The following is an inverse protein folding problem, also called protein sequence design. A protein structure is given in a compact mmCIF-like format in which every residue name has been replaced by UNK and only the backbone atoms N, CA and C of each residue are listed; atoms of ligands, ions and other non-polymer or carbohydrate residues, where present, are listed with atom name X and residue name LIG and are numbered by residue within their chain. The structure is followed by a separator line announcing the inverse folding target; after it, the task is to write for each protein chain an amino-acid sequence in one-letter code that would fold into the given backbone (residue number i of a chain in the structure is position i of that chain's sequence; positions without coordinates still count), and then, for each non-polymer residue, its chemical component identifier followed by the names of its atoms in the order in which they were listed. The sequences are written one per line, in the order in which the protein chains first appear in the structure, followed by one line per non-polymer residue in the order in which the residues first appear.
data_IF_046888194238
#
_entry.id   IF_046888194238
#
_cell.length_a   1.000
_cell.length_b   1.000
_cell.length_c   1.000
_cell.angle_alpha   90.00
_cell.angle_beta   90.00
_cell.angle_gamma   90.00
#
_symmetry.space_group_name_H-M   'P 1'
#
loop_
_entity.id
_entity.type
_entity.pdbx_description
1 polymer ?
#
# COMPACT_ATOMS: atom_id res chain seq x y z
N UNK A 1 -25.24 -15.73 -15.07
CA UNK A 1 -23.74 -15.24 -15.05
C UNK A 1 -23.71 -14.38 -13.28
N UNK A 2 -23.10 -14.86 -12.81
CA UNK A 2 -23.14 -13.84 -11.22
C UNK A 2 -22.83 -12.13 -11.32
N UNK A 3 -23.26 -11.78 -10.64
CA UNK A 3 -23.14 -10.11 -11.10
C UNK A 3 -22.26 -9.83 -9.92
N UNK A 4 -20.84 -10.18 -10.45
CA UNK A 4 -19.55 -9.81 -9.21
C UNK A 4 -19.26 -8.48 -10.00
N UNK A 5 -18.33 -7.30 -9.15
CA UNK A 5 -17.46 -6.42 -8.92
C UNK A 5 -16.04 -7.10 -9.03
N UNK A 6 -15.08 -6.81 -9.91
CA UNK A 6 -13.89 -7.06 -10.37
C UNK A 6 -13.09 -5.89 -10.96
N UNK A 7 -11.84 -6.23 -10.51
CA UNK A 7 -10.86 -4.99 -10.64
C UNK A 7 -10.43 -5.75 -12.24
N UNK A 8 -9.92 -4.45 -13.33
CA UNK A 8 -9.56 -5.03 -14.38
C UNK A 8 -8.01 -4.66 -14.53
N UNK A 9 -7.87 -3.50 -13.83
CA UNK A 9 -6.33 -2.69 -13.84
C UNK A 9 -6.21 -1.61 -13.02
N UNK A 10 -5.03 -1.71 -12.48
CA UNK A 10 -4.88 -0.67 -11.63
C UNK A 10 -3.01 0.20 -11.85
N UNK A 11 -3.17 1.45 -11.89
CA UNK A 11 -2.39 2.04 -11.86
C UNK A 11 -1.64 2.87 -10.37
N UNK A 12 -0.84 3.61 -9.91
CA UNK A 12 -0.52 3.73 -8.75
C UNK A 12 1.12 4.53 -8.79
N UNK A 13 0.51 5.75 -8.50
CA UNK A 13 1.37 6.58 -9.08
C UNK A 13 1.99 7.52 -7.37
N UNK A 14 3.26 7.35 -6.71
CA UNK A 14 3.89 8.17 -5.58
C UNK A 14 4.00 9.44 -5.61
N UNK A 15 2.95 10.17 -4.77
CA UNK A 15 2.64 11.74 -4.59
C UNK A 15 3.68 12.07 -3.64
N UNK A 16 4.04 11.22 -2.95
CA UNK A 16 5.34 11.68 -1.65
C UNK A 16 6.33 11.00 -1.11
N UNK A 17 7.62 11.34 -1.86
CA UNK A 17 8.60 10.48 -1.71
C UNK A 17 9.27 10.94 0.03
N UNK A 18 8.69 11.02 0.62
CA UNK A 18 8.69 11.07 2.40
C UNK A 18 9.04 9.50 2.62
N UNK A 19 10.15 9.15 2.72
CA UNK A 19 10.35 7.92 4.05
C UNK A 19 9.63 7.99 4.98
N UNK A 20 9.32 6.76 5.77
CA UNK A 20 8.66 7.36 7.27
C UNK A 20 10.11 6.63 8.27
N UNK A 21 10.40 6.54 7.86
CA UNK A 21 12.27 6.06 8.32
C UNK A 21 13.12 6.70 8.19
N UNK A 22 13.85 8.20 8.86
CA UNK A 22 15.15 8.66 7.98
C UNK A 22 16.16 7.74 7.88
N UNK A 23 17.38 8.11 7.02
CA UNK A 23 18.51 7.37 7.23
C UNK A 23 19.26 7.30 8.07
N UNK A 24 19.22 8.55 9.48
CA UNK A 24 19.87 8.06 10.57
C UNK A 24 19.51 7.59 11.61
N UNK A 25 17.85 7.24 11.37
CA UNK A 25 17.07 6.17 12.54
C UNK A 25 18.04 4.48 11.74
N UNK A 26 17.72 4.51 10.18
CA UNK A 26 17.78 3.18 9.66
C UNK A 26 19.80 3.09 10.14
N UNK A 27 20.42 3.88 10.21
CA UNK A 27 22.08 3.74 10.51
C UNK A 27 21.96 3.61 11.80
N UNK A 28 21.30 4.35 12.62
CA UNK A 28 21.39 3.83 14.14
C UNK A 28 20.87 2.25 14.24
N UNK A 29 19.88 1.78 13.63
CA UNK A 29 19.05 0.19 13.81
C UNK A 29 20.27 -0.42 13.29
N UNK A 30 20.75 -0.33 12.62
CA UNK A 30 21.47 -1.69 11.59
C UNK A 30 23.15 -1.28 12.13
N UNK A 31 23.58 0.12 13.11
CA UNK A 31 24.78 0.27 13.59
C UNK A 31 25.81 0.53 12.83
N UNK A 32 25.54 1.21 11.43
CA UNK A 32 26.20 1.77 10.99
C UNK A 32 26.98 3.32 10.93
N UNK A 33 27.95 3.76 11.30
CA UNK A 33 28.25 4.89 11.79
C UNK A 33 29.08 5.41 10.39
N UNK A 34 29.22 5.08 9.57
CA UNK A 34 30.14 5.81 8.25
C UNK A 34 29.05 5.88 7.30
N UNK A 35 29.63 7.04 6.40
CA UNK A 35 28.63 7.40 4.99
C UNK A 35 28.76 6.82 3.74
N UNK A 36 29.50 5.93 3.62
CA UNK A 36 29.91 5.30 2.56
C UNK A 36 28.66 5.15 2.06
N UNK A 37 27.60 4.36 2.74
CA UNK A 37 26.82 3.04 2.03
C UNK A 37 25.60 4.14 2.28
N UNK A 38 25.74 5.03 2.76
CA UNK A 38 24.76 6.02 2.85
C UNK A 38 23.39 5.80 1.73
N UNK A 39 24.13 6.22 0.27
CA UNK A 39 22.59 5.25 -0.97
C UNK A 39 22.04 4.30 -0.94
N UNK A 40 23.10 3.45 -0.49
CA UNK A 40 22.40 2.25 -0.39
C UNK A 40 21.49 1.81 0.53
N UNK A 41 21.12 2.14 1.49
CA UNK A 41 21.05 2.53 2.80
C UNK A 41 19.38 2.88 2.66
N UNK A 42 19.59 4.11 2.03
CA UNK A 42 18.42 4.63 1.25
C UNK A 42 17.40 4.32 0.44
N UNK A 43 18.01 3.14 -0.60
CA UNK A 43 17.21 2.10 -1.62
C UNK A 43 16.50 1.42 -1.15
N UNK A 44 17.48 0.28 -0.06
CA UNK A 44 16.93 -0.13 0.94
C UNK A 44 15.95 0.01 2.11
N UNK A 45 15.67 1.37 2.51
CA UNK A 45 14.53 1.67 3.31
C UNK A 45 13.50 1.64 2.43
N UNK A 46 13.38 2.30 1.16
CA UNK A 46 12.30 2.32 -0.08
C UNK A 46 12.21 0.54 -0.32
N UNK A 47 12.93 -0.26 -0.44
CA UNK A 47 12.67 -1.52 -0.56
C UNK A 47 11.80 -2.13 0.64
N UNK A 48 12.15 -1.86 1.93
CA UNK A 48 11.70 -2.27 2.92
C UNK A 48 10.29 -1.79 3.15
N UNK A 49 10.18 -0.60 3.01
CA UNK A 49 8.55 -0.39 2.98
C UNK A 49 7.95 -0.40 1.85
N UNK A 50 8.47 -0.77 0.81
CA UNK A 50 7.83 -1.59 -0.39
C UNK A 50 7.38 -2.71 -0.12
N UNK A 51 7.97 -3.83 0.45
CA UNK A 51 8.07 -5.09 1.20
C UNK A 51 6.71 -4.65 1.92
N UNK A 52 6.86 -3.98 3.28
CA UNK A 52 5.72 -4.17 3.94
C UNK A 52 4.31 -3.64 3.60
N UNK A 53 4.31 -2.53 3.05
CA UNK A 53 3.14 -2.36 1.94
C UNK A 53 2.58 -3.30 1.16
N UNK A 54 3.39 -4.13 0.42
CA UNK A 54 2.86 -5.44 -0.41
C UNK A 54 2.44 -6.48 0.69
N UNK A 55 3.13 -6.88 1.58
CA UNK A 55 2.78 -7.56 2.44
C UNK A 55 1.47 -7.79 3.35
N UNK A 56 0.82 -6.57 3.73
CA UNK A 56 0.04 -5.69 4.40
C UNK A 56 -1.39 -5.42 3.51
N UNK A 57 -1.06 -4.89 2.11
CA UNK A 57 -2.28 -4.81 1.90
C UNK A 57 -2.57 -3.44 1.60
N UNK A 58 -1.49 -2.15 2.25
CA UNK A 58 -1.96 -0.81 2.74
C UNK A 58 -0.53 0.11 1.61
N UNK A 59 -1.28 0.80 1.55
CA UNK A 59 -0.14 2.32 0.96
C UNK A 59 0.17 3.04 2.48
N UNK A 60 1.69 3.22 3.22
CA UNK A 60 1.81 3.82 4.05
C UNK A 60 2.61 5.34 3.66
N UNK A 61 3.03 5.35 2.46
CA UNK A 61 3.21 7.47 1.95
C UNK A 61 2.45 7.59 0.95
N UNK A 62 2.04 8.89 0.50
CA UNK A 62 1.01 9.02 -0.28
C UNK A 62 1.70 9.15 -1.74
N UNK A 63 -0.18 7.90 -2.31
CA UNK A 63 0.08 7.57 -3.93
C UNK A 63 -1.17 7.86 -4.29
N UNK A 64 -0.87 8.25 -5.59
CA UNK A 64 -2.63 8.43 -6.30
C UNK A 64 -2.93 6.97 -6.83
N UNK A 65 -3.97 6.70 -6.58
CA UNK A 65 -4.36 5.45 -7.44
C UNK A 65 -5.71 5.91 -8.15
N UNK A 66 -5.09 4.80 -9.44
CA UNK A 66 -6.32 4.98 -10.27
C UNK A 66 -6.64 3.67 -10.63
N UNK A 67 -7.91 3.07 -10.52
CA UNK A 67 -8.26 1.37 -10.64
C UNK A 67 -9.41 1.60 -11.98
N UNK A 68 -9.33 0.66 -12.91
CA UNK A 68 -10.50 0.35 -13.80
C UNK A 68 -11.54 -0.65 -13.25
N UNK A 69 -12.55 -0.78 -13.22
CA UNK A 69 -13.14 -2.17 -12.54
C UNK A 69 -14.35 -2.06 -13.38
N UNK A 70 -15.13 -3.24 -12.90
CA UNK A 70 -16.69 -2.97 -13.62
C UNK A 70 -17.13 -3.46 -12.25
N UNK A 71 -18.45 -2.64 -12.06
CA UNK A 71 -19.49 -2.93 -11.15
C UNK A 71 -20.91 -2.98 -11.41
N UNK A 72 -20.83 -4.32 -11.43
CA UNK A 72 -21.92 -5.58 -12.27
C UNK A 72 -22.55 -6.21 -10.52
N UNK A 73 -22.09 -5.96 -9.35
CA UNK A 73 -23.15 -5.69 -7.48
C UNK A 73 -22.92 -5.04 -7.63
N UNK A 74 -23.41 -3.89 -7.95
CA UNK A 74 -23.56 -2.10 -7.10
C UNK A 74 -22.43 -2.52 -5.50
N UNK A 75 -21.26 -2.90 -5.72
CA UNK A 75 -20.09 -2.65 -4.59
C UNK A 75 -19.15 -3.13 -5.05
N UNK A 76 -17.95 -2.34 -4.78
CA UNK A 76 -16.38 -2.82 -5.15
C UNK A 76 -15.36 -2.39 -3.95
N UNK A 77 -14.69 -3.19 -3.46
CA UNK A 77 -13.74 -3.46 -2.97
C UNK A 77 -12.40 -2.21 -3.61
N UNK A 78 -12.07 -0.64 -3.44
CA UNK A 78 -11.04 -0.14 -3.08
C UNK A 78 -9.78 -0.68 -3.06
N UNK A 79 -8.71 -0.95 -3.51
CA UNK A 79 -7.47 -1.70 -2.94
C UNK A 79 -6.44 -0.29 -2.06
N UNK A 80 -5.27 -1.07 -1.94
CA UNK A 80 -4.74 -0.07 -1.70
C UNK A 80 -4.59 1.31 -0.22
N UNK A 81 -5.78 0.69 0.45
CA UNK A 81 -6.04 1.52 1.51
C UNK A 81 -5.12 1.95 2.32
N UNK A 82 -5.00 2.86 3.40
CA UNK A 82 -6.35 3.60 3.79
C UNK A 82 -6.43 4.58 2.69
N UNK A 83 -7.50 5.29 2.44
CA UNK A 83 -7.58 6.56 1.62
C UNK A 83 -7.74 7.23 2.39
N UNK A 84 -7.42 8.56 2.03
CA UNK A 84 -7.21 10.18 2.27
C UNK A 84 -7.63 11.14 1.70
N UNK A 85 -8.83 10.76 0.03
CA UNK A 85 -9.25 11.70 -0.38
C UNK A 85 -10.77 10.95 -0.57
N UNK A 86 -11.61 11.92 -0.88
CA UNK A 86 -13.11 11.12 -1.57
C UNK A 86 -12.63 10.86 -3.08
N UNK A 87 -13.21 8.86 -2.71
CA UNK A 87 -12.46 8.50 -4.41
C UNK A 87 -13.80 9.47 -5.84
N UNK A 88 -13.01 9.87 -6.69
CA UNK A 88 -13.61 10.50 -7.74
C UNK A 88 -14.33 8.67 -8.80
N UNK A 89 -15.15 8.51 -9.01
CA UNK A 89 -15.92 7.55 -9.90
C UNK A 89 -16.53 7.68 -11.21
N UNK A 90 -16.03 7.68 -12.35
CA UNK A 90 -16.57 7.80 -13.17
C UNK A 90 -16.55 6.67 -14.74
N UNK A 91 -17.59 6.82 -15.22
CA UNK A 91 -17.59 5.72 -16.52
C UNK A 91 -16.41 6.23 -17.28
N UNK A 92 -15.75 5.38 -17.84
CA UNK A 92 -14.54 5.44 -18.90
C UNK A 92 -15.13 5.69 -20.12
N UNK A 93 -16.16 5.33 -20.77
CA UNK A 93 -16.86 5.57 -22.30
C UNK A 93 -17.35 6.92 -21.86
N UNK A 94 -18.42 7.40 -21.47
CA UNK A 94 -18.92 8.32 -21.18
C UNK A 94 -18.24 10.00 -20.85
N UNK A 95 -17.15 9.27 -19.58
CA UNK A 95 -16.66 10.39 -18.68
C UNK A 95 -18.14 11.45 -17.52
N UNK A 96 -18.66 10.34 -17.45
CA UNK A 96 -19.90 11.03 -16.56
C UNK A 96 -19.18 10.29 -15.06
N UNK A 97 -19.20 11.25 -14.18
CA UNK A 97 -19.05 11.03 -12.43
C UNK A 97 -20.77 10.65 -11.72
N UNK A 98 -19.93 9.84 -10.83
CA UNK A 98 -21.07 9.25 -9.96
C UNK A 98 -20.74 9.91 -8.69
N UNK A 99 -21.60 10.09 -7.46
CA UNK A 99 -21.65 9.49 -6.17
C UNK A 99 -21.25 8.49 -5.68
N UNK A 100 -20.88 8.09 -5.19
CA UNK A 100 -19.77 7.21 -4.14
C UNK A 100 -19.87 7.00 -2.91
N UNK A 101 -20.98 6.19 -2.23
CA UNK A 101 -21.01 6.32 -1.18
C UNK A 101 -19.83 5.29 -0.39
N UNK A 102 -19.02 5.82 0.13
CA UNK A 102 -17.75 5.34 0.98
C UNK A 102 -17.53 4.77 2.32
N UNK A 103 -17.54 3.30 2.41
CA UNK A 103 -17.60 3.02 4.25
C UNK A 103 -16.67 2.11 4.00
N UNK A 104 -15.92 2.59 5.60
CA UNK A 104 -14.75 1.41 5.90
C UNK A 104 -13.62 2.42 5.54
N UNK A 105 -12.52 2.44 6.63
CA UNK A 105 -11.48 2.95 6.59
C UNK A 105 -9.94 3.07 5.98
N UNK A 106 -9.62 2.05 6.59
CA UNK A 106 -8.33 1.08 6.10
C UNK A 106 -8.68 0.43 4.55
N UNK A 107 -9.62 -0.33 4.27
CA UNK A 107 -9.62 -1.35 3.39
C UNK A 107 -11.42 -0.80 2.52
N UNK A 108 -11.64 0.41 2.35
CA UNK A 108 -12.79 0.83 2.10
C UNK A 108 -13.76 0.29 0.83
N UNK A 109 -15.11 0.43 0.86
CA UNK A 109 -15.78 -0.45 0.15
C UNK A 109 -16.59 0.93 -0.50
N UNK A 110 -16.65 0.97 -2.36
CA UNK A 110 -17.74 2.10 -2.53
C UNK A 110 -19.41 0.95 -2.79
N UNK A 111 -20.03 2.18 -2.72
CA UNK A 111 -21.41 1.26 -3.48
C UNK A 111 -21.81 2.73 -4.02
N UNK A 112 -22.07 2.39 -5.45
CA UNK A 112 -23.12 3.48 -6.68
C UNK A 112 -23.67 2.26 -7.41
N UNK A 113 -24.26 2.78 -8.42
CA UNK A 113 -25.35 2.47 -9.22
C UNK A 113 -24.24 1.22 -10.06
N UNK A 114 -24.87 -0.13 -10.36
CA UNK A 114 -24.16 -0.85 -11.21
C UNK A 114 -23.78 -0.46 -12.78
N UNK A 115 -22.50 -0.72 -13.18
CA UNK A 115 -22.32 0.02 -14.36
C UNK A 115 -21.15 -1.01 -14.32
N UNK A 116 -20.39 -1.05 -15.80
CA UNK A 116 -19.47 -1.64 -16.75
C UNK A 116 -18.34 -0.52 -16.91
N UNK A 117 -17.33 -0.85 -16.87
CA UNK A 117 -16.30 0.31 -17.55
C UNK A 117 -15.75 1.74 -16.65
N UNK A 118 -15.73 1.18 -15.62
CA UNK A 118 -16.06 1.98 -14.46
C UNK A 118 -14.57 2.59 -13.80
N UNK A 119 -13.69 4.03 -14.05
CA UNK A 119 -12.19 4.29 -13.53
C UNK A 119 -12.99 5.04 -11.99
N UNK A 120 -12.18 4.79 -10.54
CA UNK A 120 -11.80 5.01 -9.90
C UNK A 120 -10.80 6.13 -9.66
N UNK A 121 -10.31 7.28 -9.20
CA UNK A 121 -9.34 7.70 -9.11
C UNK A 121 -9.67 8.55 -7.10
N UNK A 122 -8.14 8.02 -6.58
CA UNK A 122 -8.57 8.39 -5.22
C UNK A 122 -6.65 8.44 -5.05
N UNK A 123 -6.44 8.93 -3.71
CA UNK A 123 -5.41 9.14 -2.91
C UNK A 123 -5.30 7.90 -1.48
N UNK A 124 -4.51 7.37 -1.76
CA UNK A 124 -4.42 6.75 -0.50
C UNK A 124 -2.76 7.07 0.40
N UNK A 125 -2.98 6.38 1.43
CA UNK A 125 -1.31 6.83 2.30
C UNK A 125 -1.58 6.64 3.91
N UNK A 126 -1.19 7.25 4.58
CA UNK A 126 -1.06 7.27 6.55
C UNK A 126 -1.10 8.69 6.65
N UNK A 127 -1.62 9.36 7.29
CA UNK A 127 -1.31 10.81 7.81
C UNK A 127 -0.24 10.93 8.96
N UNK A 128 -0.24 9.71 9.57
CA UNK A 128 0.88 8.87 10.65
C UNK A 128 0.47 7.92 10.50
N UNK A 129 2.16 7.48 10.52
CA UNK A 129 3.05 5.98 10.44
C UNK A 129 2.72 5.56 11.72
N UNK A 130 1.99 4.24 12.02
CA UNK A 130 2.01 3.35 13.27
C UNK A 130 3.50 3.44 13.81
N UNK A 131 3.75 3.20 15.10
CA UNK A 131 5.22 3.02 15.76
C UNK A 131 5.48 1.50 15.28
N UNK A 132 4.45 0.75 14.91
CA UNK A 132 4.85 -1.00 14.66
C UNK A 132 4.86 -1.19 13.14
N UNK A 133 4.31 -0.22 12.12
CA UNK A 133 4.58 0.08 10.99
C UNK A 133 6.43 0.59 10.86
N UNK A 134 6.88 1.27 11.33
CA UNK A 134 8.02 1.82 11.54
C UNK A 134 9.11 0.92 11.57
N UNK A 135 8.79 -0.19 12.83
CA UNK A 135 9.76 -1.05 13.42
C UNK A 135 9.95 -2.23 12.51
N UNK A 136 8.51 -2.53 12.13
CA UNK A 136 8.81 -3.86 10.59
C UNK A 136 9.48 -3.28 9.48
N UNK A 137 9.30 -1.77 9.45
CA UNK A 137 10.62 -1.53 7.74
C UNK A 137 11.94 -1.78 8.66
N UNK A 138 12.24 -0.90 9.57
CA UNK A 138 13.48 -1.53 10.40
C UNK A 138 14.08 -2.76 10.17
N UNK A 139 12.96 -3.95 10.61
CA UNK A 139 13.63 -4.89 10.95
C UNK A 139 13.48 -5.42 9.58
N UNK A 140 12.91 -5.07 8.59
CA UNK A 140 12.69 -5.61 7.33
C UNK A 140 14.89 -5.25 6.88
N UNK A 141 14.74 -3.79 6.81
CA UNK A 141 15.80 -3.36 6.38
C UNK A 141 17.01 -3.99 6.76
N UNK A 142 16.99 -4.04 8.25
CA UNK A 142 17.98 -5.29 8.91
C UNK A 142 18.17 -6.27 8.34
N UNK A 143 17.37 -7.00 7.89
CA UNK A 143 17.06 -8.04 7.67
C UNK A 143 17.79 -8.11 6.04
N UNK A 144 17.81 -7.33 5.15
CA UNK A 144 18.40 -7.25 3.95
C UNK A 144 19.86 -6.49 4.17
N UNK A 145 19.91 -6.14 5.07
CA UNK A 145 21.17 -5.68 5.05
C UNK A 145 22.01 -6.35 5.60
N UNK A 146 21.68 -7.44 6.19
CA UNK A 146 22.61 -9.08 6.86
C UNK A 146 22.54 -9.90 5.88
N UNK A 147 22.08 -9.96 4.52
CA UNK A 147 21.61 -11.06 3.71
C UNK A 147 22.03 -10.28 2.35
N UNK A 148 22.68 -9.37 2.56
CA UNK A 148 23.01 -8.47 0.64
C UNK A 148 23.29 -9.72 -0.36
N UNK A 149 23.94 -10.83 0.75
CA UNK A 149 25.16 -11.85 -0.62
C UNK A 149 23.83 -13.34 -0.66
N UNK A 150 22.57 -13.42 -0.07
CA UNK A 150 21.93 -14.07 -0.52
C UNK A 150 20.96 -14.19 -1.54
N UNK A 151 20.90 -13.06 -2.33
CA UNK A 151 20.12 -12.97 -4.12
C UNK A 151 19.13 -12.77 -3.36
N UNK A 152 17.38 -13.62 -4.30
CA UNK A 152 16.19 -13.68 -3.69
C UNK A 152 15.71 -14.23 -2.80
N UNK A 153 16.59 -14.87 -2.14
CA UNK A 153 16.07 -15.68 -0.78
C UNK A 153 16.28 -14.46 0.29
N UNK A 154 17.24 -13.34 0.33
CA UNK A 154 17.51 -12.24 1.38
C UNK A 154 16.84 -11.39 0.97
N UNK A 155 15.91 -11.33 0.02
CA UNK A 155 14.88 -9.86 -0.52
C UNK A 155 13.22 -10.59 0.34
N UNK A 156 13.25 -11.62 0.90
CA UNK A 156 11.76 -11.80 1.18
C UNK A 156 11.37 -11.39 2.33
N UNK A 157 10.52 -10.89 2.72
CA UNK A 157 9.68 -10.47 4.40
C UNK A 157 10.62 -11.31 5.07
N UNK A 158 10.87 -10.63 6.37
CA UNK A 158 11.38 -11.41 7.37
C UNK A 158 9.93 -11.53 8.60
N UNK A 159 10.52 -12.99 9.04
CA UNK A 159 9.10 -12.95 10.21
C UNK A 159 8.96 -11.94 10.86
N UNK A 160 9.37 -11.30 11.16
CA UNK A 160 9.49 -9.99 12.38
C UNK A 160 8.31 -9.00 11.78
N UNK A 161 8.89 -8.32 10.64
CA UNK A 161 8.14 -7.54 9.67
C UNK A 161 6.46 -8.16 9.34
N UNK A 162 6.32 -9.83 8.83
CA UNK A 162 5.75 -10.38 8.78
C UNK A 162 4.50 -10.26 10.08
N UNK A 163 4.57 -10.49 10.75
CA UNK A 163 4.02 -10.42 12.32
C UNK A 163 3.42 -9.19 12.46
N UNK A 164 4.61 -8.03 12.17
CA UNK A 164 3.87 -7.21 12.17
C UNK A 164 2.82 -6.61 12.14
N UNK A 165 2.70 -6.81 10.18
CA UNK A 165 2.34 -6.62 9.21
C UNK A 165 0.85 -6.94 9.26
N UNK A 166 0.48 -8.49 9.90
CA UNK A 166 -0.91 -9.01 10.31
C UNK A 166 -1.71 -8.55 10.83
N UNK A 167 -1.19 -7.42 11.79
CA UNK A 167 -2.16 -6.39 12.76
C UNK A 167 -3.04 -5.27 11.61
N UNK A 168 -2.56 -5.31 10.49
CA UNK A 168 -2.61 -4.32 9.81
C UNK A 168 -3.30 -5.09 7.79
N UNK A 169 -3.08 -5.62 7.77
CA UNK A 169 -3.67 -6.49 6.37
C UNK A 169 -5.42 -6.76 7.23
N UNK A 170 -5.71 -6.60 5.97
CA UNK A 170 -7.56 -7.60 5.78
C UNK A 170 -7.73 -8.39 6.32
N UNK A 171 -8.67 -8.91 7.97
CA UNK A 171 -8.80 -9.88 8.16
C UNK A 171 -10.10 -9.82 7.30
N UNK A 172 -10.31 -11.27 6.02
CA UNK A 172 -11.35 -12.12 5.62
C UNK A 172 -12.37 -11.98 6.57
N UNK A 173 -13.78 -11.48 6.57
CA UNK A 173 -14.77 -11.97 8.10
C UNK A 173 -14.81 -13.25 7.42
N UNK A 174 -14.29 -14.09 8.96
CA UNK A 174 -14.84 -16.11 8.91
C UNK A 174 -16.15 -16.20 8.20
N UNK A 175 -16.54 -16.14 7.29
CA UNK A 175 -18.30 -17.14 7.05
C UNK A 175 -18.14 -18.16 7.92
#
# INVERSE_FOLDING_TARGET
MGNYSYQIDANITEVSYAEPVTLAEAKLYIRVSHSSEDPQIAEMISAARKTIEQAAGISIITKQVTVWFSNKGGVFNLPYGPIISTPVISDVTTGTTYDATVIGGSHPIVTFPMQDNMKAVYNVGMTTVPVALKYAILDQLNHMYENRGAGAEGMGICEKAWRACQLFTKQSPIL
#
